data_IF_838105491410
#
_entry.id   IF_838105491410
#
_cell.length_a   1.000
_cell.length_b   1.000
_cell.length_c   1.000
_cell.angle_alpha   90.00
_cell.angle_beta   90.00
_cell.angle_gamma   90.00
#
_symmetry.space_group_name_H-M   'P 1'
#
loop_
_entity.id
_entity.type
_entity.pdbx_description
1 polymer ?
#
# COMPACT_ATOMS: atom_id res chain seq x y z
N UNK A 1 -6.89 15.73 2.17
CA UNK A 1 -6.97 15.30 1.20
C UNK A 1 -5.54 14.62 0.19
N UNK A 2 -5.22 14.44 0.58
CA UNK A 2 -3.54 13.51 -0.16
C UNK A 2 -2.89 12.93 0.44
N UNK A 3 -3.58 11.92 1.59
CA UNK A 3 -3.07 10.75 2.24
C UNK A 3 -2.48 9.66 1.08
N UNK A 4 -2.72 9.38 0.16
CA UNK A 4 -2.18 8.46 -0.83
C UNK A 4 -1.66 9.11 -1.81
N UNK A 5 -1.14 9.84 -2.26
CA UNK A 5 -0.17 10.56 -2.80
C UNK A 5 1.20 10.09 -3.35
N UNK A 6 1.58 9.20 -3.72
CA UNK A 6 2.87 8.36 -3.86
C UNK A 6 2.92 7.09 -3.13
N UNK A 7 1.35 6.83 -2.60
CA UNK A 7 1.71 4.95 -2.56
C UNK A 7 1.25 4.33 -3.45
N UNK A 8 1.98 2.73 -3.12
CA UNK A 8 1.49 1.70 -4.22
C UNK A 8 0.77 1.15 -3.41
N UNK A 9 0.35 -0.04 -4.49
CA UNK A 9 -0.49 -1.40 -4.19
C UNK A 9 -0.17 -2.43 -4.98
N UNK A 10 -0.04 -3.32 -3.79
CA UNK A 10 0.02 -5.11 -4.81
C UNK A 10 -0.58 -5.71 -4.20
N UNK A 11 -1.38 -6.30 -5.00
CA UNK A 11 -2.71 -8.15 -4.97
C UNK A 11 -1.22 -8.57 -4.16
N UNK A 12 -1.75 -9.18 -2.64
CA UNK A 12 -1.49 -9.81 -2.08
C UNK A 12 -2.31 -11.47 -2.83
N UNK A 13 -3.87 -10.98 -2.59
CA UNK A 13 -4.38 -12.32 -3.20
C UNK A 13 -5.65 -11.66 -3.93
N UNK A 14 -6.32 -12.01 -4.40
CA UNK A 14 -7.55 -11.56 -5.19
C UNK A 14 -8.91 -10.96 -4.25
N UNK A 15 -8.60 -10.72 -3.27
CA UNK A 15 -9.64 -9.62 -2.11
C UNK A 15 -8.55 -8.72 -2.02
N UNK A 16 -6.92 -9.35 -1.13
CA UNK A 16 -6.26 -7.96 -0.58
C UNK A 16 -5.11 -7.61 -1.47
N UNK A 17 -5.42 -6.05 -0.44
CA UNK A 17 -4.17 -5.31 -1.45
C UNK A 17 -3.49 -5.04 -0.06
N UNK A 18 -1.59 -5.13 -0.25
CA UNK A 18 -0.89 -4.58 0.33
C UNK A 18 -0.16 -2.94 -0.20
N UNK A 19 -1.34 -1.80 0.68
CA UNK A 19 -0.78 -0.53 0.40
C UNK A 19 0.50 -0.17 1.09
N UNK A 20 1.40 0.65 0.69
CA UNK A 20 2.55 1.04 1.23
C UNK A 20 3.44 2.28 0.40
N UNK A 21 4.01 2.78 1.12
CA UNK A 21 5.32 3.46 0.36
C UNK A 21 6.48 3.28 0.59
N UNK A 22 7.36 3.56 -0.80
CA UNK A 22 8.32 3.27 -0.52
C UNK A 22 9.50 4.72 -0.39
N UNK A 23 10.39 4.73 0.01
CA UNK A 23 11.42 5.78 -0.24
C UNK A 23 12.80 5.04 0.03
N UNK A 24 14.01 5.46 -0.43
CA UNK A 24 15.39 5.22 -0.78
C UNK A 24 15.71 3.94 0.16
N UNK A 25 14.97 4.60 1.19
CA UNK A 25 16.02 3.35 1.95
C UNK A 25 14.91 2.67 3.31
N UNK A 26 13.95 2.40 3.23
CA UNK A 26 12.32 2.03 3.77
C UNK A 26 11.26 1.70 3.01
N UNK A 27 10.88 0.66 2.88
CA UNK A 27 9.39 0.56 2.83
C UNK A 27 7.97 0.72 4.26
N UNK A 28 7.47 1.51 4.06
CA UNK A 28 6.34 1.80 5.05
C UNK A 28 5.13 0.59 4.65
N UNK A 29 4.57 -0.20 5.45
CA UNK A 29 3.38 -0.58 4.91
C UNK A 29 2.09 -0.07 5.79
N UNK A 30 1.33 0.67 5.25
CA UNK A 30 0.05 1.32 5.67
C UNK A 30 -1.11 0.65 5.45
N UNK A 31 -0.94 -0.52 4.61
CA UNK A 31 -2.47 -1.44 5.10
C UNK A 31 -2.05 -2.98 4.00
N UNK A 32 -2.52 -3.96 4.71
CA UNK A 32 -2.19 -5.37 4.28
C UNK A 32 -3.46 -6.05 4.55
N UNK A 33 -5.06 -5.59 4.04
CA UNK A 33 -5.95 -6.14 4.10
C UNK A 33 -7.24 -5.55 3.37
N UNK A 34 -8.02 -5.78 3.14
CA UNK A 34 -9.46 -5.26 2.34
C UNK A 34 -9.12 -4.41 1.55
N UNK A 35 -9.30 -5.21 -0.13
CA UNK A 35 -9.65 -4.31 -1.42
C UNK A 35 -10.97 -4.07 -1.25
N UNK A 36 -11.70 -3.27 -1.12
CA UNK A 36 -13.03 -2.36 -0.41
C UNK A 36 -13.67 -3.71 0.33
#
# INVERSE_FOLDING_TARGET
>A
KHVLSGSWSRRIDDTNRLVYLDTDSHIVILQARDHY
#
